data_IF_720416195153
#
_entry.id   IF_720416195153
#
_cell.length_a   1.000
_cell.length_b   1.000
_cell.length_c   1.000
_cell.angle_alpha   90.00
_cell.angle_beta   90.00
_cell.angle_gamma   90.00
#
_symmetry.space_group_name_H-M   'P 1'
#
loop_
_entity.id
_entity.type
_entity.pdbx_description
1 polymer ?
#
# COMPACT_ATOMS: atom_id res chain seq x y z
N UNK A 1 29.80 -42.31 2.21
CA UNK A 1 29.89 -41.84 3.65
C UNK A 1 30.96 -40.58 3.64
N UNK A 2 31.72 -40.27 2.38
CA UNK A 2 32.03 -38.91 2.25
C UNK A 2 31.33 -38.19 1.75
N UNK A 3 29.97 -38.58 0.95
CA UNK A 3 29.39 -37.28 0.03
C UNK A 3 28.61 -36.09 1.22
N UNK A 4 28.35 -37.20 2.54
CA UNK A 4 27.61 -36.57 3.76
C UNK A 4 27.95 -35.48 4.81
N UNK A 5 29.26 -36.15 4.52
CA UNK A 5 30.79 -35.38 5.35
C UNK A 5 31.04 -33.81 4.82
N UNK A 6 31.38 -33.91 3.50
CA UNK A 6 31.72 -32.73 2.49
C UNK A 6 30.18 -31.68 2.46
N UNK A 7 29.04 -32.19 2.04
CA UNK A 7 27.75 -31.20 2.48
C UNK A 7 27.70 -30.55 3.88
N UNK A 8 28.47 -31.45 4.77
CA UNK A 8 27.81 -30.55 6.27
C UNK A 8 29.02 -29.36 6.40
N UNK A 9 30.24 -29.75 5.63
CA UNK A 9 31.13 -29.01 5.85
C UNK A 9 30.60 -27.91 5.28
N UNK A 10 30.37 -27.79 4.16
CA UNK A 10 30.07 -26.72 2.86
C UNK A 10 28.79 -25.74 3.83
N UNK A 11 27.86 -26.61 4.59
CA UNK A 11 26.72 -25.59 5.01
C UNK A 11 27.12 -25.10 6.24
N UNK A 12 28.27 -25.50 7.15
CA UNK A 12 28.96 -25.04 8.32
C UNK A 12 29.75 -23.85 8.02
N UNK A 13 30.87 -24.01 7.16
CA UNK A 13 31.15 -22.58 6.30
C UNK A 13 30.20 -21.34 5.84
N UNK A 14 28.94 -22.35 5.07
CA UNK A 14 28.02 -21.13 4.85
C UNK A 14 27.30 -20.54 6.28
N UNK A 15 26.75 -21.42 7.15
CA UNK A 15 26.41 -20.40 8.14
C UNK A 15 27.05 -19.78 8.94
N UNK A 16 28.91 -20.25 8.88
CA UNK A 16 29.87 -19.17 9.52
C UNK A 16 30.16 -17.46 8.51
N UNK A 17 29.68 -17.80 7.44
CA UNK A 17 29.62 -16.71 6.38
C UNK A 17 28.51 -15.68 6.61
N UNK A 18 27.60 -16.82 6.88
CA UNK A 18 26.17 -15.82 7.13
C UNK A 18 26.02 -15.19 8.70
N UNK A 19 27.10 -15.80 9.69
CA UNK A 19 26.60 -15.20 11.06
C UNK A 19 27.73 -13.82 11.21
N UNK A 20 28.56 -14.05 10.22
CA UNK A 20 29.88 -12.65 10.34
C UNK A 20 28.62 -11.84 9.38
N UNK A 21 28.02 -11.91 8.19
CA UNK A 21 27.43 -11.30 7.98
C UNK A 21 26.40 -10.26 8.68
N UNK A 22 25.78 -10.81 8.91
CA UNK A 22 24.73 -10.97 10.62
C UNK A 22 25.16 -9.88 11.85
N UNK A 23 26.66 -10.09 12.28
CA UNK A 23 27.63 -9.61 12.76
C UNK A 23 27.78 -8.28 12.84
N UNK A 24 28.18 -8.13 11.04
CA UNK A 24 28.41 -6.84 10.18
C UNK A 24 27.17 -5.69 10.10
N UNK A 25 26.02 -6.67 10.37
CA UNK A 25 24.74 -5.57 9.69
C UNK A 25 24.20 -5.07 11.25
N UNK A 26 24.36 -5.91 11.91
CA UNK A 26 23.82 -5.83 13.73
C UNK A 26 25.04 -4.61 13.94
N UNK A 27 26.45 -4.37 13.90
CA UNK A 27 26.97 -2.92 13.86
C UNK A 27 26.91 -1.82 13.51
N UNK A 28 26.03 -1.92 11.60
CA UNK A 28 25.79 -1.05 11.06
C UNK A 28 24.53 -0.12 12.34
N UNK A 29 23.89 -1.51 11.45
CA UNK A 29 22.46 -0.63 12.81
C UNK A 29 22.61 -0.16 14.25
N UNK A 30 23.62 -0.34 14.83
CA UNK A 30 23.73 0.11 16.53
C UNK A 30 24.62 1.49 15.70
N UNK A 31 25.43 1.62 14.80
CA UNK A 31 26.14 3.06 14.11
C UNK A 31 24.95 4.17 14.13
N UNK A 32 24.12 3.47 13.08
CA UNK A 32 23.03 4.22 12.76
C UNK A 32 22.21 4.42 13.54
N UNK A 33 21.37 3.92 14.71
CA UNK A 33 20.77 4.13 15.94
C UNK A 33 21.80 5.35 16.87
N UNK A 34 23.01 5.61 16.90
CA UNK A 34 24.19 6.10 17.50
C UNK A 34 24.00 7.30 17.03
N UNK A 35 23.87 7.43 15.83
CA UNK A 35 23.74 8.69 14.80
C UNK A 35 22.44 9.80 14.52
N UNK A 36 21.57 8.90 15.02
CA UNK A 36 20.18 9.24 15.16
C UNK A 36 20.27 9.43 16.71
N UNK A 37 20.95 9.33 17.78
CA UNK A 37 20.36 9.56 18.84
C UNK A 37 21.64 11.02 19.17
N UNK A 38 22.49 11.29 18.91
CA UNK A 38 23.32 12.21 18.21
C UNK A 38 22.59 13.48 17.77
N UNK A 39 21.90 13.12 16.45
CA UNK A 39 20.94 13.68 16.42
C UNK A 39 19.88 14.58 16.84
N UNK A 40 19.14 13.72 17.81
CA UNK A 40 18.30 14.01 18.54
C UNK A 40 18.82 15.10 19.13
N UNK A 41 20.31 14.72 20.07
CA UNK A 41 20.61 15.66 20.88
C UNK A 41 21.22 17.12 21.17
N UNK A 42 21.43 17.14 19.32
CA UNK A 42 21.96 18.58 18.68
C UNK A 42 21.22 18.89 18.08
N UNK A 43 19.66 18.38 17.86
CA UNK A 43 18.13 18.86 18.27
C UNK A 43 17.75 19.63 19.42
N UNK A 44 17.83 19.27 20.10
CA UNK A 44 17.36 19.63 21.50
C UNK A 44 18.25 20.45 22.39
N UNK A 45 19.45 20.65 21.84
CA UNK A 45 20.64 21.84 22.05
C UNK A 45 20.23 22.62 21.47
N UNK A 46 19.32 22.64 20.45
CA UNK A 46 19.70 24.06 19.31
C UNK A 46 18.16 24.60 19.67
N UNK A 47 17.38 23.69 20.26
CA UNK A 47 16.06 24.42 20.36
C UNK A 47 16.17 25.12 21.84
N UNK A 48 16.44 24.85 22.80
CA UNK A 48 17.33 25.17 23.95
C UNK A 48 17.86 26.47 23.67
N UNK A 49 18.74 26.71 23.23
CA UNK A 49 19.41 28.14 22.68
C UNK A 49 18.28 28.79 22.01
N UNK A 50 17.59 28.45 21.35
CA UNK A 50 16.29 29.29 20.61
C UNK A 50 15.16 29.99 21.73
N UNK A 51 15.07 28.90 22.46
CA UNK A 51 14.10 29.64 24.07
C UNK A 51 14.43 30.59 24.59
N UNK A 52 15.93 30.32 24.94
CA UNK A 52 16.74 31.58 25.82
C UNK A 52 16.70 32.37 25.35
N UNK A 53 16.61 32.88 23.87
CA UNK A 53 16.87 34.33 23.10
C UNK A 53 15.15 34.65 23.15
N UNK A 54 14.38 34.32 23.31
CA UNK A 54 12.76 34.80 23.14
C UNK A 54 12.58 35.68 24.62
N UNK A 55 13.09 36.40 24.95
CA UNK A 55 12.83 37.70 26.05
C UNK A 55 14.02 38.94 25.27
N UNK A 56 14.26 39.38 24.27
CA UNK A 56 14.26 40.50 23.84
C UNK A 56 13.27 41.09 22.74
N UNK A 57 12.24 42.21 23.47
CA UNK A 57 11.81 43.25 22.51
C UNK A 57 12.14 43.48 21.37
N UNK A 58 11.44 42.92 20.61
CA UNK A 58 12.01 43.21 18.83
C UNK A 58 11.92 44.90 18.55
N UNK A 59 13.18 45.05 18.18
CA UNK A 59 14.01 46.17 17.18
C UNK A 59 12.99 46.69 15.79
N UNK A 60 12.71 47.06 15.45
CA UNK A 60 11.63 47.49 13.84
C UNK A 60 12.34 46.47 12.84
N UNK A 61 11.99 46.08 12.77
CA UNK A 61 12.49 44.89 11.20
C UNK A 61 12.59 45.80 10.09
N UNK A 62 14.11 45.24 9.38
CA UNK A 62 14.28 46.12 8.14
C UNK A 62 13.29 45.73 7.13
N UNK A 63 12.56 46.15 6.45
CA UNK A 63 11.69 45.58 4.87
C UNK A 63 12.64 44.87 4.51
N UNK A 64 12.22 43.65 3.82
CA UNK A 64 12.43 42.98 2.99
C UNK A 64 12.27 43.70 1.59
N UNK A 65 12.47 43.71 0.21
CA UNK A 65 11.89 43.63 -0.93
C UNK A 65 10.75 42.74 -1.44
N UNK A 66 9.71 43.57 -1.58
CA UNK A 66 8.51 43.19 -2.01
C UNK A 66 9.10 42.46 -3.40
N UNK A 67 8.80 41.24 -3.95
CA UNK A 67 8.94 40.84 -5.33
C UNK A 67 7.53 40.51 -5.52
N UNK A 68 6.17 40.99 -5.58
CA UNK A 68 5.51 41.14 -6.23
C UNK A 68 4.77 42.19 -6.90
N UNK A 69 5.67 43.02 -7.18
CA UNK A 69 5.56 44.16 -8.15
C UNK A 69 5.95 44.48 -9.55
N UNK A 70 6.38 43.52 -10.35
CA UNK A 70 6.68 43.23 -11.41
C UNK A 70 5.84 42.91 -12.34
N UNK A 71 4.82 43.73 -12.87
CA UNK A 71 3.49 42.84 -13.47
C UNK A 71 2.67 44.06 -14.19
N UNK A 72 3.01 45.05 -13.86
CA UNK A 72 1.72 46.34 -13.94
C UNK A 72 2.17 47.73 -14.94
N UNK A 73 2.60 47.07 -16.27
CA UNK A 73 2.99 48.38 -16.97
C UNK A 73 1.77 49.39 -17.45
N UNK A 74 1.50 50.44 -16.65
CA UNK A 74 0.77 51.37 -16.95
C UNK A 74 1.04 52.35 -18.15
N UNK A 75 0.80 52.29 -19.32
CA UNK A 75 0.75 53.06 -20.61
C UNK A 75 -0.43 54.26 -20.76
N UNK A 76 -0.80 55.27 -20.31
CA UNK A 76 -1.10 56.40 -20.64
C UNK A 76 -2.45 55.78 -21.28
N UNK A 77 -3.48 57.10 -20.85
CA UNK A 77 -4.57 57.00 -21.45
C UNK A 77 -4.98 58.40 -22.70
N UNK A 78 -5.43 58.14 -23.52
CA UNK A 78 -6.32 58.85 -24.22
C UNK A 78 -7.90 58.03 -25.23
N UNK A 79 -8.74 58.73 -25.48
CA UNK A 79 -9.54 58.28 -26.40
C UNK A 79 -10.95 57.44 -25.88
N UNK A 80 -12.48 58.19 -26.26
CA UNK A 80 -13.41 57.84 -25.96
C UNK A 80 -14.15 56.79 -26.67
N UNK A 81 -15.42 56.26 -26.09
CA UNK A 81 -16.68 55.94 -26.93
C UNK A 81 -17.09 54.64 -26.42
N UNK A 82 -18.23 54.36 -25.78
CA UNK A 82 -19.16 53.66 -25.82
C UNK A 82 -19.08 52.08 -26.26
N UNK A 83 -19.74 51.01 -25.52
CA UNK A 83 -20.30 49.57 -26.17
C UNK A 83 -20.08 48.51 -25.16
N UNK A 84 -20.96 47.98 -24.66
CA UNK A 84 -22.21 46.74 -24.83
C UNK A 84 -21.19 45.22 -23.76
N UNK A 85 -22.21 45.00 -22.37
CA UNK A 85 -22.74 44.28 -21.77
C UNK A 85 -21.69 42.52 -22.65
N UNK A 86 -20.88 42.12 -21.45
CA UNK A 86 -21.32 40.68 -21.35
C UNK A 86 -20.22 40.43 -20.02
N UNK A 87 -20.87 39.75 -18.86
CA UNK A 87 -20.22 39.12 -17.84
C UNK A 87 -19.36 38.07 -17.93
N UNK A 88 -17.95 38.06 -17.61
CA UNK A 88 -17.00 36.86 -17.25
C UNK A 88 -17.42 35.90 -16.29
N UNK A 89 -17.39 34.55 -16.51
CA UNK A 89 -15.93 33.79 -16.57
C UNK A 89 -15.89 34.24 -14.78
N UNK A 90 -15.99 33.10 -13.87
CA UNK A 90 -15.86 32.92 -12.71
C UNK A 90 -15.36 31.78 -12.01
N UNK A 91 -13.86 31.57 -12.21
CA UNK A 91 -13.50 30.15 -11.39
C UNK A 91 -13.38 30.57 -9.89
N UNK A 92 -13.83 29.84 -9.51
CA UNK A 92 -13.62 29.67 -7.60
C UNK A 92 -13.23 28.35 -7.13
N UNK A 93 -11.45 28.83 -7.06
CA UNK A 93 -10.86 27.47 -7.13
C UNK A 93 -10.59 28.42 -5.15
N UNK A 94 -11.24 27.64 -4.64
CA UNK A 94 -10.77 27.76 -2.80
C UNK A 94 -9.92 27.26 -2.39
N UNK A 95 -8.73 27.26 -1.87
CA UNK A 95 -7.81 26.76 -1.12
C UNK A 95 -7.99 25.59 -0.61
N UNK A 96 -7.44 24.63 -0.58
CA UNK A 96 -7.61 23.44 0.08
C UNK A 96 -6.34 23.62 1.17
N UNK A 97 -6.55 23.46 2.37
CA UNK A 97 -5.95 23.38 3.54
C UNK A 97 -5.69 22.31 3.76
N UNK A 98 -4.13 21.59 4.21
CA UNK A 98 -3.54 20.96 4.02
C UNK A 98 -3.09 20.29 4.85
N UNK A 99 -3.92 19.97 6.36
CA UNK A 99 -2.86 19.26 7.77
C UNK A 99 -2.84 17.92 7.89
N UNK A 100 -1.99 17.43 6.99
CA UNK A 100 -1.42 16.17 7.90
C UNK A 100 0.28 15.63 7.02
N UNK A 101 0.67 16.37 7.21
CA UNK A 101 2.02 15.92 7.75
C UNK A 101 2.65 15.17 8.81
N UNK A 102 1.83 13.57 8.73
CA UNK A 102 2.23 12.71 10.02
C UNK A 102 2.99 11.94 9.67
N UNK A 103 4.38 12.65 10.04
CA UNK A 103 5.51 11.71 10.25
C UNK A 103 4.69 10.54 11.85
N UNK A 104 4.68 9.48 11.33
CA UNK A 104 4.77 8.53 12.69
C UNK A 104 4.76 7.17 12.35
N UNK A 105 6.36 6.46 12.99
CA UNK A 105 6.49 5.61 13.71
C UNK A 105 6.01 4.19 13.36
N UNK A 106 6.52 3.06 12.53
CA UNK A 106 6.61 2.31 12.03
C UNK A 106 7.24 1.34 13.81
N UNK A 107 6.80 1.12 14.80
CA UNK A 107 7.32 0.01 15.70
C UNK A 107 7.50 -1.19 14.77
N UNK A 108 8.51 -2.26 15.24
CA UNK A 108 8.74 -3.20 14.95
C UNK A 108 7.92 -4.31 16.12
N UNK A 109 7.14 -4.86 16.12
CA UNK A 109 6.41 -6.13 16.55
C UNK A 109 7.75 -7.25 17.54
N UNK A 110 8.20 -6.34 18.76
CA UNK A 110 9.05 -7.30 19.54
C UNK A 110 7.89 -8.79 19.84
N UNK A 111 8.82 -9.86 19.71
CA UNK A 111 8.20 -11.14 20.56
C UNK A 111 8.57 -11.02 21.68
N UNK A 112 7.82 -11.88 22.42
CA UNK A 112 8.14 -12.61 23.71
C UNK A 112 6.67 -13.65 23.80
N UNK A 113 7.13 -14.44 24.31
CA UNK A 113 7.82 -14.97 25.77
C UNK A 113 8.01 -16.51 25.34
N UNK A 114 9.12 -16.95 25.92
CA UNK A 114 9.48 -18.84 26.69
C UNK A 114 8.25 -18.87 27.80
N UNK A 115 8.51 -20.63 27.88
CA UNK A 115 8.51 -21.21 29.22
C UNK A 115 7.42 -21.42 29.58
N UNK A 116 7.16 -23.24 29.78
CA UNK A 116 6.76 -23.57 31.14
C UNK A 116 6.43 -25.17 30.71
N UNK A 117 7.05 -26.23 30.55
CA UNK A 117 8.18 -26.96 31.66
C UNK A 117 6.79 -28.44 32.29
N UNK A 118 7.89 -29.05 32.49
CA UNK A 118 7.49 -30.99 32.88
C UNK A 118 6.43 -31.70 31.81
N UNK A 119 7.26 -32.72 31.34
CA UNK A 119 6.89 -33.82 31.92
C UNK A 119 8.29 -35.13 32.06
N UNK A 120 8.54 -34.91 33.31
CA UNK A 120 9.36 -36.60 33.58
C UNK A 120 8.45 -37.75 34.02
N UNK A 121 8.13 -38.40 33.42
CA UNK A 121 7.91 -40.16 33.84
C UNK A 121 8.50 -41.25 33.31
N UNK A 122 9.31 -41.96 33.57
CA UNK A 122 9.78 -43.36 33.13
C UNK A 122 8.52 -44.12 33.31
N UNK A 123 8.72 -45.07 32.53
CA UNK A 123 8.24 -46.56 32.15
C UNK A 123 8.77 -46.77 30.91
N UNK A 124 9.72 -47.79 31.10
CA UNK A 124 10.36 -48.74 30.93
C UNK A 124 9.45 -49.99 30.74
N UNK A 125 8.95 -50.45 29.54
CA UNK A 125 8.54 -52.63 29.25
C UNK A 125 7.64 -52.22 28.43
N UNK A 126 8.24 -53.25 27.58
CA UNK A 126 8.00 -54.44 26.65
C UNK A 126 7.02 -54.01 25.87
N UNK A 127 7.03 -53.97 24.28
CA UNK A 127 7.11 -55.52 23.17
C UNK A 127 6.00 -55.59 22.84
N UNK A 128 5.51 -55.94 21.66
CA UNK A 128 4.94 -56.45 20.78
C UNK A 128 3.28 -55.68 19.33
N UNK A 129 3.76 -55.99 17.87
CA UNK A 129 2.67 -55.63 17.78
C UNK A 129 3.03 -53.98 17.11
N UNK A 130 3.21 -53.43 16.27
CA UNK A 130 3.10 -54.21 14.36
C UNK A 130 1.91 -53.43 13.51
N UNK A 131 1.94 -52.44 13.05
CA UNK A 131 1.72 -52.24 11.66
C UNK A 131 0.32 -51.73 11.78
N UNK A 132 -0.47 -50.90 12.22
CA UNK A 132 -2.06 -50.42 11.74
C UNK A 132 -2.29 -49.20 12.05
N UNK A 133 -1.51 -47.87 12.90
CA UNK A 133 -1.67 -46.80 12.50
C UNK A 133 -0.70 -45.77 11.93
N UNK A 134 0.00 -45.86 11.40
CA UNK A 134 0.84 -44.69 10.19
C UNK A 134 0.28 -45.38 8.72
N UNK A 135 -0.73 -46.17 8.73
CA UNK A 135 -1.22 -46.11 7.15
C UNK A 135 -2.39 -45.85 7.04
N UNK A 136 -3.13 -45.13 8.06
CA UNK A 136 -4.23 -44.25 8.24
C UNK A 136 -4.16 -42.67 8.26
N UNK A 137 -2.93 -42.30 8.25
CA UNK A 137 -2.37 -41.05 7.93
C UNK A 137 -1.59 -40.79 6.99
N UNK A 138 -1.00 -42.09 6.20
CA UNK A 138 -0.35 -42.04 4.63
C UNK A 138 -1.39 -41.87 3.50
N UNK A 139 -2.55 -42.19 3.69
CA UNK A 139 -3.84 -41.87 2.75
C UNK A 139 -4.46 -40.48 2.58
N UNK A 140 -3.93 -39.27 3.59
CA UNK A 140 -4.23 -38.16 3.42
C UNK A 140 -3.18 -37.86 2.04
N UNK A 141 -3.49 -37.72 0.81
CA UNK A 141 -2.79 -37.19 0.24
C UNK A 141 -1.80 -35.97 0.65
N UNK A 142 -0.49 -36.44 0.32
CA UNK A 142 0.80 -35.42 0.70
C UNK A 142 0.03 -34.38 -0.27
N UNK A 143 -0.95 -33.04 0.43
CA UNK A 143 -0.96 -31.84 -0.12
C UNK A 143 0.28 -31.68 -0.87
N UNK A 144 0.18 -31.56 -2.73
CA UNK A 144 0.89 -31.22 -3.08
C UNK A 144 1.24 -29.75 -2.39
N UNK A 145 2.37 -28.99 -1.69
CA UNK A 145 2.33 -27.72 -1.61
C UNK A 145 1.95 -26.98 -2.85
N UNK A 146 0.60 -26.04 -2.78
CA UNK A 146 0.10 -25.61 -3.83
C UNK A 146 1.23 -24.19 -4.36
N UNK A 147 1.12 -24.82 -5.63
CA UNK A 147 2.31 -24.14 -6.36
C UNK A 147 1.98 -22.88 -5.95
N UNK A 148 3.16 -21.90 -5.42
CA UNK A 148 2.90 -20.35 -4.62
C UNK A 148 2.26 -19.53 -5.81
N UNK A 149 2.77 -19.81 -7.09
CA UNK A 149 1.72 -18.94 -7.94
C UNK A 149 0.42 -18.92 -8.46
N UNK A 150 -0.12 -20.32 -8.30
CA UNK A 150 -1.55 -21.10 -8.12
C UNK A 150 -1.83 -19.87 -6.48
N UNK A 151 -1.35 -20.13 -5.40
CA UNK A 151 -1.65 -19.57 -4.14
C UNK A 151 -1.70 -18.04 -4.14
N UNK A 152 -0.83 -17.63 -4.75
CA UNK A 152 -0.71 -15.59 -5.01
C UNK A 152 -1.80 -15.39 -5.95
N UNK A 153 -2.56 -16.10 -6.64
CA UNK A 153 -3.29 -15.36 -7.66
C UNK A 153 -4.68 -15.89 -6.97
N UNK A 154 -4.75 -16.70 -6.34
CA UNK A 154 -6.37 -17.08 -5.69
C UNK A 154 -6.35 -15.99 -4.25
N UNK A 155 -5.14 -16.10 -3.90
CA UNK A 155 -5.31 -14.66 -2.84
C UNK A 155 -5.23 -13.05 -3.50
N UNK A 156 -5.25 -13.27 -4.78
CA UNK A 156 -5.92 -11.99 -5.48
C UNK A 156 -7.18 -12.05 -6.20
N UNK A 157 -7.76 -12.93 -6.27
CA UNK A 157 -8.77 -13.33 -6.63
C UNK A 157 -9.91 -13.24 -4.96
N UNK A 158 -9.59 -13.34 -3.72
CA UNK A 158 -10.22 -13.47 -2.73
C UNK A 158 -10.33 -11.97 -2.43
N UNK A 159 -8.78 -10.95 -2.83
CA UNK A 159 -9.32 -9.72 -2.57
C UNK A 159 -10.22 -9.01 -3.41
N UNK A 160 -10.41 -9.30 -4.97
CA UNK A 160 -11.41 -9.30 -5.46
C UNK A 160 -12.59 -9.24 -4.94
N UNK A 161 -13.18 -10.42 -4.61
CA UNK A 161 -14.14 -10.72 -4.35
C UNK A 161 -14.82 -10.03 -2.76
N UNK A 162 -13.54 -9.59 -2.08
CA UNK A 162 -13.30 -8.65 -0.66
C UNK A 162 -14.27 -7.35 -0.92
N UNK A 163 -14.22 -6.90 -2.03
CA UNK A 163 -14.59 -5.62 -2.37
C UNK A 163 -15.70 -5.40 -2.68
N UNK A 164 -15.64 -3.72 -2.01
CA UNK A 164 -17.38 -3.67 -2.19
C UNK A 164 -17.82 -3.27 -3.74
N UNK A 165 -19.16 -3.56 -3.62
CA UNK A 165 -19.58 -3.40 -5.28
C UNK A 165 -19.45 -2.05 -6.09
N UNK A 166 -19.35 -1.26 -5.34
CA UNK A 166 -18.85 0.35 -6.20
C UNK A 166 -17.44 0.30 -6.09
N UNK A 167 -16.19 -0.45 -5.50
CA UNK A 167 -14.95 -0.27 -5.76
C UNK A 167 -15.08 -1.05 -7.10
N UNK A 168 -15.69 -2.34 -7.13
CA UNK A 168 -15.66 -3.20 -8.21
C UNK A 168 -15.98 -2.31 -9.30
N UNK A 169 -17.04 -1.52 -9.54
CA UNK A 169 -17.49 -0.72 -10.71
C UNK A 169 -16.64 0.44 -11.14
N UNK A 170 -16.00 1.13 -10.06
CA UNK A 170 -14.62 1.98 -10.18
C UNK A 170 -13.79 1.29 -10.85
N UNK A 171 -13.20 0.30 -10.72
CA UNK A 171 -12.35 -0.59 -10.83
C UNK A 171 -12.36 -1.09 -12.68
N UNK A 172 -13.75 -1.45 -12.51
CA UNK A 172 -13.57 -1.27 -14.06
C UNK A 172 -13.62 -0.67 -14.80
N UNK A 173 -14.24 0.69 -14.67
CA UNK A 173 -14.10 2.08 -14.94
C UNK A 173 -12.73 2.31 -15.61
N UNK A 174 -11.80 2.49 -14.51
CA UNK A 174 -10.21 2.07 -14.66
C UNK A 174 -9.99 1.85 -15.77
N UNK A 175 -10.09 0.56 -15.39
CA UNK A 175 -9.63 -0.82 -16.80
C UNK A 175 -9.99 -0.03 -18.59
N UNK A 176 -11.40 0.34 -18.17
CA UNK A 176 -12.08 0.09 -19.70
C UNK A 176 -11.58 1.95 -20.26
N UNK A 177 -11.67 2.76 -19.12
CA UNK A 177 -11.59 4.52 -19.84
C UNK A 177 -10.05 4.50 -19.39
N UNK A 178 -9.58 3.86 -18.80
CA UNK A 178 -8.14 4.78 -18.55
C UNK A 178 -7.34 5.34 -17.27
N UNK A 179 -6.90 5.90 -16.70
CA UNK A 179 -6.38 6.90 -16.13
C UNK A 179 -7.42 7.89 -15.58
N UNK A 180 -8.64 7.89 -14.70
CA UNK A 180 -9.61 8.78 -13.91
C UNK A 180 -9.50 9.28 -12.45
N UNK A 181 -10.53 10.37 -12.54
CA UNK A 181 -10.09 10.81 -10.83
C UNK A 181 -11.54 10.03 -10.38
N UNK A 182 -10.74 9.70 -8.91
CA UNK A 182 -11.66 8.76 -8.43
C UNK A 182 -13.75 9.34 -8.55
N UNK A 183 -14.02 10.59 -8.47
CA UNK A 183 -15.45 11.27 -8.47
C UNK A 183 -15.87 10.39 -10.42
N UNK A 184 -15.31 11.17 -10.85
CA UNK A 184 -15.59 10.40 -12.51
C UNK A 184 -15.42 9.23 -13.03
N UNK A 185 -14.77 8.23 -12.07
CA UNK A 185 -15.12 6.95 -12.30
C UNK A 185 -16.24 6.12 -11.44
N UNK A 186 -16.70 6.99 -10.31
CA UNK A 186 -17.76 6.86 -9.72
C UNK A 186 -18.89 7.16 -9.97
N UNK A 187 -19.13 7.83 -11.02
CA UNK A 187 -20.49 8.85 -11.72
C UNK A 187 -20.35 8.15 -12.84
N UNK A 188 -19.80 7.47 -13.03
CA UNK A 188 -19.65 6.39 -14.97
C UNK A 188 -20.31 5.14 -14.08
N UNK A 189 -20.49 4.92 -13.09
CA UNK A 189 -20.97 3.62 -12.16
C UNK A 189 -22.79 3.95 -12.02
N UNK A 190 -22.51 4.99 -12.55
CA UNK A 190 -24.43 5.34 -12.38
C UNK A 190 -25.17 5.64 -11.11
N UNK A 191 -23.95 6.07 -9.82
CA UNK A 191 -24.52 6.17 -8.69
C UNK A 191 -24.31 7.87 -8.39
N UNK A 192 -24.97 8.48 -8.13
CA UNK A 192 -24.90 10.17 -8.38
C UNK A 192 -23.56 10.95 -7.57
N UNK A 193 -23.59 11.32 -7.52
CA UNK A 193 -21.91 11.74 -7.14
C UNK A 193 -21.57 12.63 -5.56
N UNK A 194 -21.76 11.70 -4.96
CA UNK A 194 -21.35 11.66 -3.32
C UNK A 194 -19.66 11.55 -3.65
N UNK A 195 -19.42 12.46 -3.40
CA UNK A 195 -17.55 12.85 -3.62
C UNK A 195 -17.34 11.80 -2.26
N UNK A 196 -17.82 11.84 -0.97
CA UNK A 196 -17.07 11.20 0.13
C UNK A 196 -17.41 9.68 0.06
N UNK A 197 -18.52 8.65 -0.74
CA UNK A 197 -18.54 7.92 -1.09
C UNK A 197 -17.38 7.29 -2.22
N UNK A 198 -17.28 8.25 -3.32
CA UNK A 198 -16.41 7.71 -4.19
C UNK A 198 -14.80 7.59 -3.74
N UNK A 199 -14.37 8.63 -3.15
CA UNK A 199 -13.40 8.60 -2.31
C UNK A 199 -12.84 7.21 -1.13
N UNK A 200 -14.08 6.85 -0.44
CA UNK A 200 -14.05 5.53 0.23
C UNK A 200 -14.04 4.85 -0.89
N UNK A 201 -14.77 3.87 -1.93
CA UNK A 201 -14.49 3.16 -2.67
C UNK A 201 -12.93 2.97 -3.41
N UNK A 202 -12.40 4.25 -3.66
CA UNK A 202 -11.34 4.40 -3.99
C UNK A 202 -10.04 4.24 -2.94
N UNK A 203 -10.43 4.20 -2.12
CA UNK A 203 -9.08 4.32 -0.41
C UNK A 203 -9.18 2.59 -0.38
N UNK A 204 -10.57 1.78 -0.68
CA UNK A 204 -10.36 0.21 -0.68
C UNK A 204 -9.63 0.24 -2.03
N UNK A 205 -9.91 0.06 -2.95
CA UNK A 205 -8.84 -0.06 -3.94
C UNK A 205 -7.29 -0.32 -3.86
N UNK A 206 -6.92 1.07 -3.35
CA UNK A 206 -5.95 1.30 -3.18
C UNK A 206 -5.24 0.53 -2.27
N UNK A 207 -6.22 -0.06 -0.88
CA UNK A 207 -5.80 -0.40 0.93
C UNK A 207 -5.14 -1.89 0.01
N UNK A 208 -6.18 -2.38 -1.10
CA UNK A 208 -5.75 -3.68 -1.74
C UNK A 208 -4.93 -3.68 -3.17
N UNK A 209 -4.23 -2.56 -3.35
CA UNK A 209 -2.74 -2.28 -4.25
C UNK A 209 -3.53 -2.20 -5.66
N UNK A 210 -5.01 -2.59 -6.30
CA UNK A 210 -5.51 -2.42 -7.20
C UNK A 210 -4.87 -1.55 -7.98
N UNK A 211 -5.10 0.26 -7.67
CA UNK A 211 -5.02 1.44 -8.42
C UNK A 211 -3.71 1.44 -7.64
N UNK A 212 -2.96 2.46 -8.77
CA UNK A 212 -2.02 3.48 -8.47
C UNK A 212 -2.18 5.31 -8.68
N UNK A 213 -1.84 6.26 -8.39
CA UNK A 213 -2.34 7.48 -8.61
C UNK A 213 -1.16 7.49 -9.29
N UNK A 214 -1.28 8.43 -10.53
CA UNK A 214 -0.64 8.51 -11.94
C UNK A 214 -0.63 10.23 -12.23
N UNK A 215 -1.05 10.71 -11.42
CA UNK A 215 -0.66 12.21 -11.40
C UNK A 215 -1.92 13.24 -11.39
N UNK A 216 -1.75 14.14 -11.04
CA UNK A 216 -3.05 15.13 -10.69
C UNK A 216 -4.51 14.65 -10.06
N UNK A 217 -4.48 13.66 -9.46
CA UNK A 217 -5.62 12.90 -8.53
C UNK A 217 -5.49 11.87 -9.38
N UNK A 218 -5.73 11.52 -10.66
CA UNK A 218 -6.10 10.45 -11.27
C UNK A 218 -5.32 9.11 -10.97
N UNK A 219 -6.47 7.95 -11.06
CA UNK A 219 -5.80 6.79 -10.97
C UNK A 219 -5.76 5.54 -11.86
N UNK A 220 -4.87 4.75 -12.20
CA UNK A 220 -5.24 3.72 -12.90
C UNK A 220 -5.02 2.00 -12.10
N UNK A 221 -5.06 1.20 -12.83
CA UNK A 221 -4.79 0.06 -12.79
C UNK A 221 -3.74 -0.60 -12.58
N UNK A 222 -3.46 -1.52 -11.55
CA UNK A 222 -1.86 -1.72 -11.33
C UNK A 222 -2.01 -3.40 -11.74
N UNK A 223 -2.72 -4.05 -12.44
CA UNK A 223 -3.36 -5.58 -12.58
C UNK A 223 -1.89 -5.76 -12.71
N UNK A 224 -1.18 -5.72 -14.17
CA UNK A 224 -0.13 -5.89 -14.84
C UNK A 224 1.18 -5.81 -13.89
N UNK A 225 1.49 -4.72 -13.12
CA UNK A 225 2.74 -4.50 -12.40
C UNK A 225 2.68 -5.77 -11.18
N UNK A 226 1.21 -6.32 -10.58
CA UNK A 226 0.60 -6.83 -9.40
C UNK A 226 0.91 -8.58 -9.98
N UNK A 227 0.49 -8.78 -11.32
CA UNK A 227 1.23 -10.02 -11.62
C UNK A 227 2.78 -10.42 -12.01
N UNK A 228 3.30 -9.33 -12.35
CA UNK A 228 4.61 -9.19 -12.41
C UNK A 228 5.30 -9.57 -10.97
N UNK A 229 4.87 -8.60 -10.22
CA UNK A 229 5.69 -8.64 -8.50
C UNK A 229 5.38 -9.73 -7.89
N UNK A 230 4.15 -10.60 -7.78
CA UNK A 230 3.52 -11.41 -7.01
C UNK A 230 4.01 -12.64 -7.70
N UNK A 231 3.34 -13.15 -9.32
CA UNK A 231 3.68 -14.31 -9.95
C UNK A 231 4.54 -14.64 -10.08
N UNK A 232 5.18 -13.98 -11.26
CA UNK A 232 6.17 -13.73 -12.40
C UNK A 232 5.58 -14.58 -13.50
N UNK A 233 6.83 -14.75 -14.36
CA UNK A 233 6.65 -15.97 -15.06
C UNK A 233 6.76 -15.21 -16.74
N UNK A 234 6.98 -15.76 -17.57
CA UNK A 234 7.37 -15.43 -18.91
C UNK A 234 5.70 -14.30 -19.73
N UNK A 235 5.52 -13.72 -20.49
CA UNK A 235 4.59 -12.49 -20.86
C UNK A 235 3.83 -13.33 -21.25
N UNK A 236 3.68 -14.29 -21.52
CA UNK A 236 2.33 -15.00 -21.66
C UNK A 236 1.37 -15.34 -20.53
N UNK A 237 2.24 -16.47 -19.32
CA UNK A 237 1.71 -16.40 -18.23
C UNK A 237 0.94 -14.95 -17.59
N UNK A 238 1.69 -14.09 -17.89
CA UNK A 238 1.64 -12.75 -16.90
C UNK A 238 0.32 -12.42 -18.04
N UNK A 239 -0.05 -12.38 -18.89
CA UNK A 239 -0.67 -11.65 -19.73
C UNK A 239 -2.47 -12.79 -19.52
N UNK A 240 -2.26 -14.18 -19.20
CA UNK A 240 -3.36 -15.14 -18.82
C UNK A 240 -3.69 -14.94 -17.55
N UNK A 241 -2.87 -14.50 -16.37
CA UNK A 241 -3.02 -13.81 -15.60
C UNK A 241 -3.83 -12.79 -15.08
N UNK A 242 -3.43 -11.63 -15.53
CA UNK A 242 -4.13 -10.63 -15.77
C UNK A 242 -5.30 -10.62 -16.55
N UNK A 243 -6.02 -11.30 -17.81
CA UNK A 243 -7.06 -11.08 -18.22
C UNK A 243 -7.91 -12.06 -17.21
N UNK A 244 -7.41 -12.84 -16.68
CA UNK A 244 -8.13 -13.84 -15.40
C UNK A 244 -8.61 -12.84 -14.45
N UNK A 245 -7.75 -12.04 -13.67
CA UNK A 245 -8.01 -11.08 -12.83
C UNK A 245 -9.05 -9.79 -13.23
N UNK A 246 -9.15 -9.79 -14.55
CA UNK A 246 -9.87 -8.81 -15.36
C UNK A 246 -11.53 -9.22 -15.31
N UNK A 247 -11.40 -10.89 -15.97
CA UNK A 247 -12.78 -11.32 -15.90
C UNK A 247 -13.13 -11.90 -14.45
N UNK A 248 -12.59 -12.13 -13.52
CA UNK A 248 -13.10 -11.98 -12.49
C UNK A 248 -13.87 -10.30 -11.69
N UNK A 249 -13.27 -9.36 -11.97
CA UNK A 249 -13.90 -8.34 -11.76
C UNK A 249 -14.62 -7.97 -12.51
N UNK A 250 -15.02 -8.39 -13.64
CA UNK A 250 -16.37 -8.08 -14.64
C UNK A 250 -17.57 -8.94 -14.02
N UNK A 251 -16.68 -9.90 -14.04
CA UNK A 251 -18.58 -11.13 -13.39
C UNK A 251 -18.81 -10.96 -11.64
N UNK A 252 -17.67 -9.94 -10.89
CA UNK A 252 -17.92 -9.46 -9.71
C UNK A 252 -18.86 -8.19 -10.18
N UNK A 253 -18.75 -7.45 -11.18
CA UNK A 253 -19.67 -6.46 -11.64
C UNK A 253 -20.68 -6.94 -12.26
N UNK A 254 -20.55 -7.98 -12.68
CA UNK A 254 -22.25 -8.20 -13.50
C UNK A 254 -22.95 -8.94 -12.37
N UNK A 255 -22.22 -9.21 -11.13
CA UNK A 255 -23.26 -9.90 -9.98
C UNK A 255 -23.75 -9.17 -9.17
N UNK A 256 -23.59 -7.65 -9.08
CA UNK A 256 -24.46 -6.77 -8.41
C UNK A 256 -25.30 -6.59 -9.40
N UNK A 257 -25.55 -6.56 -10.93
CA UNK A 257 -26.79 -6.07 -11.58
C UNK A 257 -27.11 -7.10 -11.73
N UNK A 258 -27.26 -8.24 -11.42
CA UNK A 258 -28.32 -8.90 -11.34
C UNK A 258 -28.68 -9.33 -9.87
N UNK A 259 -27.88 -9.02 -8.88
CA UNK A 259 -28.25 -9.39 -6.73
C UNK A 259 -29.89 -7.82 -6.92
N UNK A 260 -29.55 -6.77 -7.94
CA UNK A 260 -30.87 -5.37 -7.72
C UNK A 260 -31.77 -5.64 -8.19
N UNK A 261 -31.66 -6.43 -9.46
CA UNK A 261 -33.35 -6.73 -10.26
C UNK A 261 -34.30 -7.81 -9.34
N UNK A 262 -33.84 -8.47 -8.08
CA UNK A 262 -34.76 -9.17 -7.37
C UNK A 262 -35.45 -8.75 -6.16
N UNK A 263 -35.22 -7.65 -6.00
CA UNK A 263 -36.25 -7.27 -4.24
C UNK A 263 -37.30 -6.24 -4.47
N UNK A 264 -38.06 -6.12 -5.64
CA UNK A 264 -39.10 -5.54 -5.53
C UNK A 264 -40.21 -5.83 -6.42
N UNK A 265 -40.57 -7.25 -6.53
CA UNK A 265 -41.77 -8.19 -6.96
C UNK A 265 -41.85 -9.48 -5.82
N UNK A 266 -42.35 -8.74 -4.59
CA UNK A 266 -43.60 -9.16 -4.14
C UNK A 266 -44.34 -8.24 -3.40
N UNK A 267 -45.87 -8.07 -4.16
CA UNK A 267 -47.10 -7.68 -4.42
C UNK A 267 -47.58 -8.33 -2.52
#
# INVERSE_FOLDING_TARGET
MSDESDRVADLSALIDEKNARIAALEAELDEARRLNRLVEEFVAAASEHLDDESTVDPPDAPAWPDWTRVGAGEASGDSTATGDSRAGDASEAGPAFDPDSGDDGLLPEAGSSDAEGRNDSDTDAADGSGDTLTDALAGLDAVESPDPRNSDLAALHDRIDALSDRAVAMLVHYHREGPATPVAAFEAGGVGGDRTAAYAANRELRTHEFVEHVGQGTYDTRFEDLVVDRIGGDPATIEDCRAELLDRVERAAAGVGAGAVTLDATE
#
